data_IF_444551312916
#
_entry.id   IF_444551312916
#
_cell.length_a   1.000
_cell.length_b   1.000
_cell.length_c   1.000
_cell.angle_alpha   90.00
_cell.angle_beta   90.00
_cell.angle_gamma   90.00
#
_symmetry.space_group_name_H-M   'P 1'
#
loop_
_entity.id
_entity.type
_entity.pdbx_description
1 polymer ?
#
# COMPACT_ATOMS: atom_id res chain seq x y z
N UNK A 1 14.31 -15.44 -2.09
CA UNK A 1 12.74 -14.27 -2.32
C UNK A 1 13.14 -13.13 -2.36
N UNK A 2 13.88 -12.89 -1.53
CA UNK A 2 14.00 -11.18 -1.34
C UNK A 2 14.78 -10.48 -2.38
N UNK A 3 15.87 -11.20 -3.09
CA UNK A 3 16.30 -11.10 -4.70
C UNK A 3 15.36 -10.71 -5.60
N UNK A 4 14.29 -11.29 -6.09
CA UNK A 4 13.50 -11.31 -6.26
C UNK A 4 12.49 -9.68 -7.21
N UNK A 5 12.55 -9.41 -5.29
CA UNK A 5 11.79 -8.40 -5.24
C UNK A 5 13.01 -7.36 -4.94
N UNK A 6 13.75 -7.46 -4.93
CA UNK A 6 14.95 -6.40 -5.05
C UNK A 6 15.06 -5.60 -3.55
N UNK A 7 14.49 -6.71 -2.63
CA UNK A 7 14.47 -6.01 -0.87
C UNK A 7 15.63 -5.82 -0.37
N UNK A 8 16.88 -6.68 -0.95
CA UNK A 8 18.16 -6.60 -0.20
C UNK A 8 17.86 -6.73 0.81
N UNK A 9 18.65 -7.16 2.20
CA UNK A 9 19.17 -7.45 3.01
C UNK A 9 19.16 -6.17 4.28
N UNK A 10 18.57 -5.18 3.90
CA UNK A 10 18.38 -4.10 4.68
C UNK A 10 17.14 -4.17 5.60
N UNK A 11 17.02 -4.37 6.94
CA UNK A 11 15.96 -4.12 7.92
C UNK A 11 14.69 -3.41 7.48
N UNK A 12 13.86 -3.59 8.46
CA UNK A 12 12.53 -3.52 8.06
C UNK A 12 12.36 -1.53 8.32
N UNK A 13 13.42 -0.82 8.83
CA UNK A 13 13.87 0.77 9.34
C UNK A 13 14.20 1.34 8.30
N UNK A 14 14.95 0.46 7.04
CA UNK A 14 15.15 0.93 5.58
C UNK A 14 13.97 1.42 4.76
N UNK A 15 12.72 0.78 4.82
CA UNK A 15 11.10 1.43 4.72
C UNK A 15 10.76 2.47 4.72
N UNK A 16 10.33 3.20 4.35
CA UNK A 16 9.65 4.59 4.88
C UNK A 16 8.42 4.52 5.31
N UNK A 17 7.45 3.26 4.80
CA UNK A 17 6.18 2.61 4.87
C UNK A 17 5.94 1.73 6.61
N UNK A 18 7.48 1.86 7.02
CA UNK A 18 7.11 0.68 8.04
C UNK A 18 8.08 1.51 9.39
N UNK A 19 9.22 2.43 9.00
CA UNK A 19 10.61 2.13 9.93
C UNK A 19 9.65 2.95 11.18
N UNK A 20 8.43 3.73 10.96
CA UNK A 20 8.39 4.46 11.88
C UNK A 20 6.97 3.50 12.85
N UNK A 21 6.99 2.44 12.40
CA UNK A 21 5.93 1.57 13.77
C UNK A 21 6.33 0.60 14.37
N UNK A 22 5.45 0.38 15.63
CA UNK A 22 6.56 -0.88 16.80
C UNK A 22 6.84 -1.68 15.70
N UNK A 23 7.77 -2.11 15.53
CA UNK A 23 8.50 -2.97 14.55
C UNK A 23 8.30 -4.77 15.65
N UNK A 24 7.74 -4.89 16.66
CA UNK A 24 8.23 -6.10 17.67
C UNK A 24 7.32 -6.14 18.44
N UNK A 25 6.32 -7.04 18.68
CA UNK A 25 5.37 -7.78 19.25
C UNK A 25 5.70 -8.21 20.23
N UNK A 26 5.64 -8.52 21.61
CA UNK A 26 6.14 -9.45 22.01
C UNK A 26 5.45 -10.99 22.21
N UNK A 27 6.68 -11.71 21.78
CA UNK A 27 5.95 -13.63 21.64
C UNK A 27 5.61 -13.66 20.23
N UNK A 28 5.90 -12.87 19.49
CA UNK A 28 5.37 -12.77 17.73
C UNK A 28 6.96 -12.60 16.99
N UNK A 29 7.43 -13.47 16.27
CA UNK A 29 8.43 -13.62 15.42
C UNK A 29 7.78 -13.76 13.91
N UNK A 30 8.20 -12.20 13.23
CA UNK A 30 7.69 -12.22 12.03
C UNK A 30 8.06 -12.95 11.26
N UNK A 31 9.79 -13.97 11.36
CA UNK A 31 9.91 -15.05 10.46
C UNK A 31 8.35 -16.33 10.70
N UNK A 32 8.25 -16.30 11.33
CA UNK A 32 7.52 -17.92 11.61
C UNK A 32 6.05 -17.49 11.35
N UNK A 33 5.53 -15.68 11.27
CA UNK A 33 4.53 -15.56 11.08
C UNK A 33 4.63 -15.43 9.26
N UNK A 34 5.54 -15.15 8.45
CA UNK A 34 5.84 -15.10 6.94
C UNK A 34 5.55 -16.86 6.70
N UNK A 35 6.56 -17.53 7.35
CA UNK A 35 6.04 -18.87 6.91
C UNK A 35 4.79 -19.51 7.44
N UNK A 36 3.80 -19.16 8.31
CA UNK A 36 2.59 -19.66 8.36
C UNK A 36 1.71 -19.30 7.29
N UNK A 37 1.90 -17.56 7.18
CA UNK A 37 1.33 -16.89 5.53
C UNK A 37 1.38 -18.22 4.19
N UNK A 38 3.00 -18.96 4.06
CA UNK A 38 3.80 -19.61 3.25
C UNK A 38 2.93 -20.99 3.06
N UNK A 39 2.77 -21.63 4.43
CA UNK A 39 2.06 -22.70 4.20
C UNK A 39 0.63 -22.59 4.03
N UNK A 40 -0.46 -21.46 4.58
CA UNK A 40 -1.32 -21.05 4.31
C UNK A 40 -1.78 -21.38 3.10
N UNK A 41 -1.00 -20.27 2.11
CA UNK A 41 -0.90 -20.15 0.54
C UNK A 41 -0.91 -21.65 0.43
N UNK A 42 0.19 -22.38 0.47
CA UNK A 42 0.01 -24.12 -0.10
C UNK A 42 -1.35 -24.69 0.30
N UNK A 43 -1.64 -25.15 1.48
CA UNK A 43 -2.96 -25.59 2.03
C UNK A 43 -3.78 -24.98 0.98
N UNK A 44 -3.96 -24.12 0.95
CA UNK A 44 -5.67 -23.32 0.10
C UNK A 44 -5.12 -23.38 -1.22
N UNK A 45 -3.92 -23.98 -1.66
CA UNK A 45 -3.98 -24.27 -3.11
C UNK A 45 -3.64 -23.11 -4.38
N UNK A 46 -2.80 -21.95 -3.63
CA UNK A 46 -2.30 -20.97 -4.34
C UNK A 46 -0.92 -21.87 -5.31
N UNK A 47 -1.01 -21.31 -6.75
CA UNK A 47 0.38 -21.33 -7.31
C UNK A 47 1.15 -20.63 -7.33
N UNK A 48 2.53 -21.15 -7.44
CA UNK A 48 3.53 -20.28 -7.00
C UNK A 48 3.78 -19.14 -7.84
N UNK A 49 3.11 -18.96 -9.09
CA UNK A 49 2.67 -17.89 -9.42
C UNK A 49 1.65 -16.63 -8.98
N UNK A 50 0.67 -17.14 -8.58
CA UNK A 50 -0.22 -16.86 -7.60
C UNK A 50 0.25 -15.89 -6.34
N UNK A 51 1.63 -16.24 -5.64
CA UNK A 51 1.97 -16.34 -4.43
C UNK A 51 3.24 -15.43 -4.95
N UNK A 52 3.95 -15.34 -5.66
CA UNK A 52 5.02 -14.30 -6.20
C UNK A 52 3.91 -13.09 -6.77
N UNK A 53 2.94 -13.35 -7.28
CA UNK A 53 1.99 -12.23 -7.65
C UNK A 53 1.73 -11.24 -6.44
N UNK A 54 0.84 -11.99 -5.55
CA UNK A 54 0.67 -11.06 -4.54
C UNK A 54 1.55 -10.49 -3.80
N UNK A 55 2.60 -11.03 -3.47
CA UNK A 55 4.14 -10.51 -2.66
C UNK A 55 4.98 -9.53 -3.95
N UNK A 56 5.02 -9.53 -5.09
CA UNK A 56 5.22 -8.70 -5.68
C UNK A 56 4.43 -7.48 -6.18
N UNK A 57 3.00 -7.09 -5.37
CA UNK A 57 2.88 -5.87 -4.86
C UNK A 57 2.60 -5.47 -3.82
N UNK A 58 3.02 -6.23 -2.75
CA UNK A 58 3.13 -5.44 -2.07
C UNK A 58 4.87 -4.92 -1.59
N UNK A 59 5.61 -5.32 -2.24
CA UNK A 59 6.98 -5.10 -2.29
C UNK A 59 7.34 -4.25 -3.37
N UNK A 60 6.19 -3.84 -4.34
CA UNK A 60 6.02 -2.32 -5.14
C UNK A 60 5.39 -1.01 -4.45
N UNK A 61 4.67 -1.87 -3.23
CA UNK A 61 4.49 -0.70 -2.35
C UNK A 61 5.52 0.05 -1.39
N UNK A 62 6.47 -0.97 -1.07
CA UNK A 62 7.20 -0.74 -0.46
C UNK A 62 8.70 0.28 -1.03
N UNK A 63 9.00 -0.30 -2.24
CA UNK A 63 9.77 0.30 -3.39
C UNK A 63 8.84 2.15 -3.61
N UNK A 64 7.44 2.18 -3.41
CA UNK A 64 6.82 2.98 -4.23
C UNK A 64 7.63 4.46 -2.56
N UNK A 65 7.44 4.24 -1.23
CA UNK A 65 7.39 4.90 -0.15
C UNK A 65 9.13 4.90 -0.20
N UNK A 66 10.41 4.18 -0.74
CA UNK A 66 11.57 4.46 -0.83
C UNK A 66 11.75 5.78 -2.09
N UNK A 67 11.30 5.75 -2.73
CA UNK A 67 11.13 6.87 -4.12
C UNK A 67 11.25 8.71 -3.33
N UNK A 68 12.30 8.91 -3.05
CA UNK A 68 12.27 10.54 -3.12
C UNK A 68 12.56 11.62 -4.13
N UNK A 69 11.62 12.88 -3.78
CA UNK A 69 10.94 13.26 -4.73
C UNK A 69 11.94 15.02 -4.45
N UNK A 70 12.23 15.86 -5.51
CA UNK A 70 12.81 16.94 -4.67
C UNK A 70 12.70 17.78 -6.25
N UNK A 71 12.43 19.43 -5.40
CA UNK A 71 12.51 20.23 -6.60
C UNK A 71 13.72 20.04 -7.69
N UNK A 72 13.30 20.58 -8.97
CA UNK A 72 15.04 20.02 -9.87
C UNK A 72 15.76 21.42 -9.71
N UNK A 73 15.35 22.67 -9.00
CA UNK A 73 15.89 23.53 -8.49
C UNK A 73 15.62 24.48 -7.87
N UNK A 74 16.51 25.18 -6.95
CA UNK A 74 16.18 25.90 -5.65
C UNK A 74 15.08 26.87 -6.29
N UNK A 75 14.16 27.24 -6.06
CA UNK A 75 12.75 27.95 -6.44
C UNK A 75 12.45 27.46 -7.32
N UNK A 76 12.33 26.43 -8.29
CA UNK A 76 11.79 25.26 -9.17
C UNK A 76 10.21 25.24 -8.51
N UNK A 77 9.09 25.20 -9.94
CA UNK A 77 7.84 24.08 -9.27
C UNK A 77 8.12 22.85 -9.87
N UNK A 78 9.28 22.74 -11.15
CA UNK A 78 9.67 21.02 -11.45
C UNK A 78 9.82 20.26 -10.48
N UNK A 79 10.03 19.02 -10.46
CA UNK A 79 10.14 17.72 -9.84
C UNK A 79 11.31 17.04 -11.14
N UNK A 80 11.91 16.59 -9.71
CA UNK A 80 12.88 15.43 -10.05
C UNK A 80 12.89 14.49 -9.28
N UNK A 81 13.50 12.97 -9.58
CA UNK A 81 13.55 12.23 -8.71
C UNK A 81 14.66 12.25 -8.09
N UNK A 82 15.30 12.40 -6.71
CA UNK A 82 16.56 12.16 -5.84
C UNK A 82 17.35 10.55 -6.17
N UNK A 83 16.71 9.72 -6.19
CA UNK A 83 17.17 8.33 -6.24
C UNK A 83 16.27 7.59 -7.61
N UNK A 84 16.47 7.92 -8.66
CA UNK A 84 16.28 7.42 -9.88
C UNK A 84 16.53 5.94 -9.80
N UNK A 85 17.47 5.10 -9.48
CA UNK A 85 17.60 4.01 -9.03
C UNK A 85 16.90 3.31 -8.30
N UNK A 86 15.69 3.70 -7.57
CA UNK A 86 14.60 2.96 -6.46
C UNK A 86 13.13 3.16 -7.46
N UNK A 87 13.05 3.79 -8.43
CA UNK A 87 12.04 4.04 -9.50
C UNK A 87 11.68 3.09 -10.41
N UNK A 88 13.76 2.33 -10.84
CA UNK A 88 13.86 1.39 -11.72
C UNK A 88 13.60 0.45 -11.31
N UNK A 89 14.05 0.30 -9.97
CA UNK A 89 14.00 -0.93 -8.80
C UNK A 89 11.82 -1.39 -9.01
N UNK A 90 11.07 0.00 -8.77
CA UNK A 90 9.94 -0.48 -8.98
C UNK A 90 9.57 -1.26 -10.12
N UNK A 91 9.81 -0.74 -11.42
CA UNK A 91 9.62 -0.32 -12.17
C UNK A 91 9.72 -2.12 -12.97
N UNK A 92 11.40 -2.43 -12.59
CA UNK A 92 11.35 -3.68 -12.55
C UNK A 92 10.46 -4.79 -12.02
N UNK A 93 10.36 -4.37 -10.92
CA UNK A 93 9.28 -5.44 -10.07
C UNK A 93 7.89 -5.55 -10.69
N UNK A 94 6.97 -4.65 -10.80
CA UNK A 94 6.03 -4.34 -11.66
C UNK A 94 6.31 -4.82 -13.27
N UNK A 95 7.10 -4.77 -13.61
CA UNK A 95 6.91 -5.09 -15.07
C UNK A 95 6.54 -3.97 -16.09
N UNK A 96 7.05 -2.87 -15.49
CA UNK A 96 6.72 -1.68 -16.84
C UNK A 96 7.65 -0.51 -16.96
N UNK A 97 7.88 -0.47 -18.06
CA UNK A 97 8.27 0.82 -18.68
C UNK A 97 8.92 1.71 -17.54
N UNK A 98 10.25 1.95 -17.25
CA UNK A 98 10.74 3.28 -16.41
C UNK A 98 10.51 4.49 -16.84
N UNK A 99 10.97 4.58 -18.14
CA UNK A 99 10.60 5.70 -18.93
C UNK A 99 9.29 6.44 -18.95
N UNK A 100 8.16 5.43 -19.47
CA UNK A 100 6.65 5.65 -19.11
C UNK A 100 6.10 6.24 -18.01
N UNK A 101 6.54 5.31 -16.87
CA UNK A 101 6.51 5.78 -15.66
C UNK A 101 6.89 7.27 -14.99
N UNK A 102 8.16 7.64 -15.23
CA UNK A 102 9.03 8.62 -14.85
C UNK A 102 8.53 9.96 -15.43
N UNK A 103 8.13 10.03 -16.87
CA UNK A 103 7.12 10.89 -17.68
C UNK A 103 5.69 11.29 -17.16
N UNK A 104 5.02 9.74 -16.53
CA UNK A 104 3.87 9.95 -16.35
C UNK A 104 3.65 10.77 -14.95
N UNK A 105 4.63 10.09 -14.23
CA UNK A 105 5.02 10.72 -12.56
C UNK A 105 5.08 12.64 -12.79
N UNK A 106 6.11 12.56 -13.08
CA UNK A 106 6.76 14.22 -13.44
C UNK A 106 6.38 15.30 -14.24
N UNK A 107 5.91 14.78 -14.90
CA UNK A 107 5.18 15.23 -16.60
C UNK A 107 4.04 14.97 -17.52
N UNK A 108 3.20 14.55 -16.68
CA UNK A 108 1.51 13.91 -17.05
C UNK A 108 1.15 14.75 -18.31
N UNK A 109 0.40 14.06 -19.08
CA UNK A 109 -0.12 14.33 -20.20
C UNK A 109 -1.68 14.89 -19.65
N UNK A 110 -1.97 16.10 -19.78
CA UNK A 110 -3.27 16.27 -19.04
C UNK A 110 -4.04 16.86 -20.71
N UNK A 111 -5.28 17.17 -20.74
CA UNK A 111 -6.12 17.57 -21.61
C UNK A 111 -6.63 19.29 -21.75
N UNK A 112 -6.14 20.01 -22.12
CA UNK A 112 -6.26 21.36 -22.35
C UNK A 112 -7.31 21.77 -23.34
N UNK A 113 -8.37 21.87 -23.15
CA UNK A 113 -9.44 22.13 -24.49
C UNK A 113 -9.24 20.70 -25.26
N UNK A 114 -9.14 21.36 -26.58
CA UNK A 114 -8.83 20.15 -27.59
C UNK A 114 -7.48 19.86 -27.34
N UNK A 115 -6.77 20.63 -26.97
CA UNK A 115 -5.25 19.50 -27.08
C UNK A 115 -4.56 18.78 -25.76
N UNK A 116 -3.32 18.28 -25.99
CA UNK A 116 -2.75 17.24 -25.21
C UNK A 116 -1.64 18.09 -24.55
N UNK A 117 -1.31 18.60 -23.87
CA UNK A 117 -0.20 19.28 -22.66
C UNK A 117 0.63 18.52 -22.26
N UNK A 118 1.77 18.73 -21.96
CA UNK A 118 2.56 17.99 -20.52
C UNK A 118 2.34 18.82 -19.74
N UNK A 119 2.41 18.81 -18.35
CA UNK A 119 2.10 19.75 -17.37
C UNK A 119 3.17 18.99 -16.15
N UNK A 120 4.34 19.94 -15.86
CA UNK A 120 4.96 19.77 -14.91
C UNK A 120 4.07 19.34 -13.51
N UNK A 121 4.77 18.66 -12.36
CA UNK A 121 4.45 18.69 -11.31
C UNK A 121 5.49 19.16 -10.69
N UNK A 122 5.08 19.84 -9.01
CA UNK A 122 5.61 20.43 -7.60
C UNK A 122 6.11 18.99 -6.98
N UNK A 123 7.39 19.02 -6.58
CA UNK A 123 7.56 17.83 -5.87
C UNK A 123 6.54 17.58 -4.43
N UNK A 124 4.84 17.85 -4.47
CA UNK A 124 4.94 17.90 -2.87
C UNK A 124 3.51 16.70 -4.18
N UNK A 125 3.35 17.85 -4.74
CA UNK A 125 2.10 17.15 -6.09
C UNK A 125 2.76 15.88 -6.11
N UNK A 126 3.85 15.53 -6.94
CA UNK A 126 4.77 14.15 -6.92
C UNK A 126 4.28 12.93 -6.48
N UNK A 127 4.79 13.49 -4.78
CA UNK A 127 5.35 12.70 -3.61
C UNK A 127 3.21 12.24 -3.59
N UNK A 128 2.39 13.10 -3.52
CA UNK A 128 1.05 13.03 -3.37
C UNK A 128 0.42 11.71 -4.54
N UNK A 129 0.96 11.83 -5.85
CA UNK A 129 0.85 10.69 -6.24
C UNK A 129 1.31 9.71 -6.35
N UNK A 130 2.42 9.46 -5.66
CA UNK A 130 2.90 7.93 -5.26
C UNK A 130 2.45 7.58 -4.11
N UNK A 131 2.13 8.54 -3.00
CA UNK A 131 1.03 7.80 -1.79
C UNK A 131 0.00 7.29 -2.40
N UNK A 132 -1.05 7.70 -3.28
CA UNK A 132 -1.94 7.57 -3.96
C UNK A 132 -2.04 6.40 -4.87
N UNK A 133 -0.93 6.14 -5.50
CA UNK A 133 -0.55 5.07 -6.35
C UNK A 133 -0.59 3.87 -4.45
N UNK A 134 0.60 3.78 -4.01
CA UNK A 134 0.79 3.05 -2.58
C UNK A 134 -0.23 2.55 -2.14
N UNK A 135 -1.32 3.49 -2.32
CA UNK A 135 -2.49 3.27 -1.54
C UNK A 135 -3.97 2.29 -2.58
N UNK A 136 -3.95 2.32 -3.52
CA UNK A 136 -4.44 2.19 -4.99
C UNK A 136 -3.85 0.77 -5.01
N UNK A 137 -2.41 0.80 -5.31
CA UNK A 137 -2.03 -0.86 -5.13
C UNK A 137 -2.32 -1.91 -4.11
N UNK A 138 -1.87 -1.36 -3.07
CA UNK A 138 -2.25 -1.97 -2.00
C UNK A 138 -3.62 -2.39 -1.57
N UNK A 139 -4.87 -1.45 -2.06
CA UNK A 139 -6.52 -1.62 -1.74
C UNK A 139 -6.59 -2.41 -3.10
N UNK A 140 -6.39 -2.39 -4.27
CA UNK A 140 -6.80 -3.64 -5.38
C UNK A 140 -6.05 -4.94 -5.18
N UNK A 141 -4.60 -4.85 -4.68
CA UNK A 141 -3.84 -6.02 -4.39
C UNK A 141 -4.86 -6.91 -3.17
N UNK A 142 -5.16 -5.99 -1.92
CA UNK A 142 -6.00 -6.96 -0.87
C UNK A 142 -7.28 -7.58 -1.39
N UNK A 143 -7.97 -6.40 -2.25
CA UNK A 143 -9.52 -6.77 -2.35
C UNK A 143 -9.03 -8.08 -4.05
N UNK A 144 -7.91 -8.31 -4.24
CA UNK A 144 -7.90 -9.35 -5.30
C UNK A 144 -7.57 -10.50 -4.28
N UNK A 145 -6.85 -10.38 -3.38
CA UNK A 145 -6.13 -11.46 -2.64
C UNK A 145 -7.59 -12.37 -2.24
N UNK A 146 -8.84 -11.26 -1.55
CA UNK A 146 -9.67 -11.58 -0.99
C UNK A 146 -10.81 -12.36 -2.21
N UNK A 147 -10.57 -11.67 -3.56
CA UNK A 147 -11.30 -12.81 -4.17
C UNK A 147 -10.68 -14.09 -4.38
N UNK A 148 -9.37 -13.86 -4.22
CA UNK A 148 -9.01 -15.60 -4.64
C UNK A 148 -9.09 -16.43 -3.21
N UNK A 149 -8.80 -15.92 -2.82
CA UNK A 149 -9.30 -16.60 -1.07
C UNK A 149 -10.65 -17.25 -1.32
N UNK A 150 -11.43 -16.47 -1.49
CA UNK A 150 -13.15 -17.24 -1.79
C UNK A 150 -13.45 -17.87 -2.66
N UNK A 151 -12.78 -17.58 -4.21
CA UNK A 151 -12.80 -18.44 -5.37
C UNK A 151 -12.08 -19.97 -5.08
N UNK A 152 -11.32 -20.22 -3.91
CA UNK A 152 -10.63 -21.03 -3.54
C UNK A 152 -11.26 -21.92 -2.31
N UNK A 153 -12.06 -21.66 -1.41
CA UNK A 153 -13.05 -21.87 -0.45
C UNK A 153 -14.21 -22.17 -0.77
N UNK A 154 -14.73 -21.60 -1.95
CA UNK A 154 -16.33 -22.00 -2.76
C UNK A 154 -15.93 -23.08 -3.16
N UNK A 155 -17.17 -24.04 -2.35
CA UNK A 155 -17.22 -25.73 -2.41
C UNK A 155 -18.40 -25.44 -3.39
N UNK A 156 -18.71 -25.57 -4.91
CA UNK A 156 -19.75 -25.49 -5.90
C UNK A 156 -20.09 -26.93 -5.50
N UNK A 157 -20.88 -26.92 -4.41
CA UNK A 157 -21.70 -27.86 -4.03
C UNK A 157 -23.60 -26.88 -3.79
N UNK A 158 -24.16 -27.65 -4.54
CA UNK A 158 -25.52 -27.46 -4.05
C UNK A 158 -26.22 -27.86 -2.67
N UNK A 159 -25.62 -26.90 -1.86
CA UNK A 159 -25.48 -27.31 0.27
C UNK A 159 -26.53 -26.75 0.61
N UNK A 160 -27.64 -27.45 0.69
CA UNK A 160 -28.93 -26.94 1.75
C UNK A 160 -28.80 -26.19 2.89
N UNK A 161 -27.48 -26.11 3.37
CA UNK A 161 -27.08 -25.32 5.07
C UNK A 161 -25.48 -25.07 4.83
N UNK A 162 -25.70 -23.66 5.69
CA UNK A 162 -24.74 -22.95 5.67
C UNK A 162 -23.91 -22.63 7.14
N UNK A 163 -23.21 -22.48 7.43
CA UNK A 163 -22.53 -22.27 8.84
C UNK A 163 -21.79 -20.76 8.97
N UNK A 164 -22.39 -19.93 9.16
CA UNK A 164 -21.48 -18.30 8.91
C UNK A 164 -20.79 -17.99 10.21
N UNK A 165 -20.38 -17.78 10.08
CA UNK A 165 -19.00 -16.75 11.01
C UNK A 165 -19.59 -15.02 10.98
N UNK A 166 -19.68 -14.27 11.92
CA UNK A 166 -19.71 -12.82 12.23
C UNK A 166 -18.65 -12.49 12.67
N UNK A 167 -17.73 -11.87 12.03
CA UNK A 167 -16.90 -11.33 13.09
C UNK A 167 -16.66 -10.02 12.47
N UNK A 168 -17.55 -8.71 13.32
CA UNK A 168 -17.31 -7.51 13.35
C UNK A 168 -16.37 -7.08 13.99
N UNK A 169 -15.88 -6.20 13.67
CA UNK A 169 -14.79 -5.30 14.92
C UNK A 169 -15.98 -4.52 15.83
N UNK A 170 -14.85 -4.75 17.00
CA UNK A 170 -15.35 -4.45 18.46
C UNK A 170 -15.08 -3.29 18.77
N UNK A 171 -15.05 -2.57 20.13
CA UNK A 171 -14.69 -1.62 20.34
C UNK A 171 -13.49 -1.10 20.07
N UNK A 172 -13.16 -0.47 19.20
CA UNK A 172 -11.44 0.16 19.48
C UNK A 172 -11.43 1.34 19.97
N UNK A 173 -10.22 0.96 21.07
CA UNK A 173 -9.97 2.01 21.75
C UNK A 173 -8.47 3.15 21.37
N UNK A 174 -8.69 4.21 20.83
CA UNK A 174 -7.58 5.00 20.14
C UNK A 174 -7.40 5.69 21.47
N UNK A 175 -6.01 5.65 21.56
CA UNK A 175 -5.33 6.59 22.55
C UNK A 175 -5.10 7.80 21.56
N UNK A 176 -6.03 8.51 21.95
CA UNK A 176 -6.18 10.24 21.57
C UNK A 176 -5.28 10.84 22.12
N UNK A 177 -4.23 11.38 21.85
CA UNK A 177 -3.54 12.42 22.43
C UNK A 177 -3.79 13.61 22.30
N UNK A 178 -4.76 14.18 23.24
CA UNK A 178 -5.33 15.44 23.31
C UNK A 178 -5.09 16.77 22.93
N UNK A 179 -3.76 16.67 23.07
CA UNK A 179 -2.91 17.96 22.34
C UNK A 179 -3.01 18.42 21.41
N UNK A 180 -3.94 17.65 20.26
CA UNK A 180 -4.05 18.03 18.85
C UNK A 180 -5.75 18.44 18.81
N UNK A 181 -6.49 18.55 19.58
CA UNK A 181 -8.06 18.00 19.10
C UNK A 181 -8.46 19.62 19.72
N UNK A 182 -7.42 20.79 20.23
CA UNK A 182 -8.45 21.70 20.57
C UNK A 182 -8.58 23.09 19.70
N UNK A 183 -8.32 22.37 18.45
CA UNK A 183 -8.72 23.50 17.55
C UNK A 183 -9.30 22.88 16.54
N UNK A 184 -10.60 21.71 17.13
CA UNK A 184 -11.31 21.19 15.70
C UNK A 184 -12.62 21.02 16.41
N UNK A 185 -13.92 22.15 16.59
CA UNK A 185 -15.11 22.14 16.67
C UNK A 185 -16.03 21.02 16.74
N UNK A 186 -15.30 20.43 15.41
CA UNK A 186 -16.23 19.25 15.21
C UNK A 186 -16.40 17.65 16.25
N UNK A 187 -15.06 17.61 16.59
CA UNK A 187 -14.48 16.73 17.76
C UNK A 187 -15.45 16.62 18.71
N UNK A 188 -16.16 17.87 19.45
CA UNK A 188 -17.24 17.66 20.57
C UNK A 188 -17.88 17.20 20.42
N UNK A 189 -18.73 16.60 19.56
CA UNK A 189 -20.04 15.38 19.56
C UNK A 189 -19.63 14.30 19.21
N UNK A 190 -18.65 13.49 18.87
CA UNK A 190 -18.35 12.59 19.00
C UNK A 190 -18.96 11.41 19.44
N UNK A 191 -18.30 12.12 21.07
CA UNK A 191 -18.92 10.80 22.38
C UNK A 191 -20.26 10.78 22.16
N UNK A 192 -21.21 11.79 21.70
CA UNK A 192 -22.47 12.11 21.77
C UNK A 192 -23.33 11.22 20.81
N UNK A 193 -22.88 11.34 19.96
CA UNK A 193 -23.45 10.15 18.66
C UNK A 193 -22.81 8.53 18.79
N UNK A 194 -22.30 8.11 19.75
CA UNK A 194 -21.88 6.46 20.07
C UNK A 194 -22.88 6.37 20.99
N UNK A 195 -23.18 7.37 21.97
CA UNK A 195 -24.59 6.85 22.91
C UNK A 195 -26.19 6.93 22.46
N UNK A 196 -26.23 7.18 21.20
CA UNK A 196 -27.84 7.26 20.97
C UNK A 196 -27.96 6.08 19.84
N UNK A 197 -26.69 5.25 19.66
CA UNK A 197 -27.17 4.00 18.71
C UNK A 197 -27.48 2.49 19.68
N UNK A 198 -27.17 2.62 21.06
CA UNK A 198 -27.49 1.85 21.94
C UNK A 198 -28.67 1.75 22.77
#
# INVERSE_FOLDING_TARGET
MKDMYLLGDEGIDAWNYTKDSNNSIAGVSDTDEFRSLMEAFQIMGFSPDEQISILRVIAAVLHIGNIHVVPERRGSEDARLMNPNQAEKLCHVLGIPLDGFVKGLLKPRVRAGREWVNQSRTAEQVKHSLDALAKGLYERGFGRLVEMVNNKLDTKGDGDSFIGVLDIAGFEIFEVYLSNIVADPIAHDLPKLLVQQL
#
